data_IF_327695365063
#
_entry.id   IF_327695365063
#
_cell.length_a   1.000
_cell.length_b   1.000
_cell.length_c   1.000
_cell.angle_alpha   90.00
_cell.angle_beta   90.00
_cell.angle_gamma   90.00
#
_symmetry.space_group_name_H-M   'P 1'
#
loop_
_entity.id
_entity.type
_entity.pdbx_description
1 polymer ?
#
# COMPACT_ATOMS: atom_id res chain seq x y z
N UNK A 1 1.38 -9.31 0.21
CA UNK A 1 0.30 -10.61 -1.01
C UNK A 1 0.40 -10.27 -2.09
N UNK A 2 0.25 -11.62 -3.09
CA UNK A 2 0.50 -11.26 -4.12
C UNK A 2 -0.58 -11.39 -4.91
N UNK A 3 -0.87 -10.35 -5.58
CA UNK A 3 -1.99 -11.01 -7.07
C UNK A 3 -2.32 -12.26 -7.65
N UNK A 4 -3.16 -12.79 -8.31
CA UNK A 4 -2.97 -13.44 -9.29
C UNK A 4 -2.23 -13.41 -10.61
N UNK A 5 -2.20 -14.05 -11.03
CA UNK A 5 -0.50 -14.29 -11.74
C UNK A 5 -1.13 -14.03 -13.09
N UNK A 6 -2.26 -15.07 -13.64
CA UNK A 6 -2.76 -15.11 -15.11
C UNK A 6 -2.86 -13.90 -15.21
N UNK A 7 -3.13 -13.82 -16.87
CA UNK A 7 -3.66 -13.28 -18.16
C UNK A 7 -5.15 -13.16 -18.43
N UNK A 8 -5.94 -14.56 -18.38
CA UNK A 8 -7.08 -14.75 -18.01
C UNK A 8 -7.76 -14.71 -16.89
N UNK A 9 -7.77 -13.62 -16.05
CA UNK A 9 -8.42 -13.43 -14.77
C UNK A 9 -9.73 -13.15 -14.94
N UNK A 10 -10.39 -14.64 -14.15
CA UNK A 10 -11.88 -13.93 -13.68
C UNK A 10 -12.56 -12.60 -13.33
N UNK A 11 -13.59 -12.25 -13.63
CA UNK A 11 -13.89 -11.16 -12.65
C UNK A 11 -13.20 -11.05 -11.56
N UNK A 12 -13.76 -11.64 -10.09
CA UNK A 12 -13.77 -11.72 -8.98
C UNK A 12 -12.14 -11.64 -8.63
N UNK A 13 -11.09 -12.03 -10.07
CA UNK A 13 -9.81 -11.90 -9.56
C UNK A 13 -9.38 -10.81 -10.30
N UNK A 14 -9.63 -9.74 -10.86
CA UNK A 14 -9.56 -8.92 -11.57
C UNK A 14 -10.05 -8.03 -10.64
N UNK A 15 -11.13 -7.69 -9.80
CA UNK A 15 -11.78 -7.15 -9.00
C UNK A 15 -10.09 -6.50 -7.60
N UNK A 16 -10.04 -8.29 -7.39
CA UNK A 16 -9.06 -8.62 -6.03
C UNK A 16 -7.43 -7.72 -6.60
N UNK A 17 -7.27 -8.09 -7.92
CA UNK A 17 -6.30 -7.39 -8.41
C UNK A 17 -6.05 -5.98 -8.09
N UNK A 18 -7.18 -5.43 -8.76
CA UNK A 18 -7.28 -3.61 -8.86
C UNK A 18 -7.91 -3.15 -7.25
N UNK A 19 -8.27 -4.07 -6.58
CA UNK A 19 -8.23 -3.58 -4.71
C UNK A 19 -6.98 -3.42 -4.83
N UNK A 20 -6.02 -4.51 -4.31
CA UNK A 20 -4.81 -4.90 -3.90
C UNK A 20 -3.94 -3.77 -4.41
N UNK A 21 -3.65 -3.21 -5.47
CA UNK A 21 -2.92 -2.14 -6.16
C UNK A 21 -3.74 -0.73 -6.02
N UNK A 22 -5.14 -0.67 -5.74
CA UNK A 22 -5.35 0.69 -4.97
C UNK A 22 -4.80 0.88 -3.73
N UNK A 23 -4.58 -0.33 -2.88
CA UNK A 23 -4.53 -0.31 -1.40
C UNK A 23 -3.22 -0.02 -1.38
N UNK A 24 -2.19 -0.71 -1.86
CA UNK A 24 -0.29 -0.69 -2.51
C UNK A 24 -0.26 0.98 -2.54
N UNK A 25 -0.81 1.49 -3.92
CA UNK A 25 -1.03 2.78 -4.05
C UNK A 25 -1.13 4.18 -3.25
N UNK A 26 -2.43 3.56 -2.32
CA UNK A 26 -2.47 4.44 -1.31
C UNK A 26 -0.83 4.39 -0.06
N UNK A 27 -0.80 3.70 0.23
CA UNK A 27 0.34 2.98 1.48
C UNK A 27 1.82 3.40 0.95
N UNK A 28 2.13 3.63 -0.52
CA UNK A 28 2.95 3.98 -1.01
C UNK A 28 2.96 5.38 -1.06
N UNK A 29 2.14 6.19 -1.81
CA UNK A 29 1.78 7.89 -1.49
C UNK A 29 1.94 7.88 -0.60
N UNK A 30 1.38 7.58 0.73
CA UNK A 30 1.45 7.59 2.14
C UNK A 30 3.02 7.76 2.48
N UNK A 31 3.91 6.66 2.44
CA UNK A 31 5.51 6.55 2.56
C UNK A 31 6.03 7.51 1.95
N UNK A 32 5.75 8.01 0.59
CA UNK A 32 6.64 8.59 -0.10
C UNK A 32 6.24 10.07 0.00
N UNK A 33 5.39 10.58 1.10
CA UNK A 33 4.85 11.85 1.49
C UNK A 33 5.75 12.38 2.41
N UNK A 34 5.70 10.97 3.85
CA UNK A 34 6.38 11.07 4.94
C UNK A 34 7.54 10.85 4.49
N UNK A 35 8.49 10.00 3.68
CA UNK A 35 10.14 10.55 3.17
C UNK A 35 10.34 11.60 2.76
N UNK A 36 9.73 12.61 1.74
CA UNK A 36 10.18 13.36 1.01
C UNK A 36 10.17 14.58 2.26
N UNK A 37 9.30 14.37 3.29
CA UNK A 37 9.19 15.49 4.33
C UNK A 37 9.81 15.56 5.36
N UNK A 38 10.90 14.33 5.80
CA UNK A 38 11.76 14.35 6.88
C UNK A 38 12.66 13.72 6.33
N UNK A 39 13.97 14.47 6.33
CA UNK A 39 14.90 14.38 5.48
C UNK A 39 16.55 12.75 6.00
N UNK A 40 15.60 12.65 7.25
CA UNK A 40 16.21 10.88 7.84
C UNK A 40 16.14 9.87 7.10
N UNK A 41 14.39 10.24 6.22
CA UNK A 41 14.07 8.82 5.57
C UNK A 41 14.66 8.77 3.89
N UNK A 42 15.46 9.77 3.83
CA UNK A 42 16.00 9.91 2.25
C UNK A 42 17.64 9.24 2.28
N UNK A 43 18.02 8.54 3.54
CA UNK A 43 19.03 7.70 3.39
C UNK A 43 18.67 6.87 4.24
N UNK A 44 19.27 5.47 4.09
CA UNK A 44 19.38 4.16 4.83
C UNK A 44 18.91 4.68 6.63
N UNK A 45 18.66 4.06 7.53
CA UNK A 45 18.35 4.01 8.89
C UNK A 45 19.51 2.79 9.42
N UNK A 46 20.47 3.48 9.60
CA UNK A 46 21.78 3.25 10.11
C UNK A 46 21.44 3.10 12.03
N UNK A 47 21.04 2.49 12.56
CA UNK A 47 20.15 2.59 14.12
C UNK A 47 19.67 1.05 14.52
N UNK A 48 19.48 0.79 15.46
CA UNK A 48 19.01 -0.34 15.84
C UNK A 48 17.48 -0.54 15.76
N UNK A 49 17.01 -1.72 15.48
CA UNK A 49 15.69 -1.64 15.26
C UNK A 49 14.40 -1.24 16.07
N UNK A 50 14.90 -1.15 17.42
CA UNK A 50 13.84 -0.26 18.28
C UNK A 50 13.97 1.00 18.23
N UNK A 51 15.01 1.71 17.79
CA UNK A 51 15.49 3.13 17.55
C UNK A 51 14.53 3.41 16.01
N UNK A 52 14.75 2.73 15.16
CA UNK A 52 13.96 2.68 13.71
C UNK A 52 12.50 2.82 14.08
N UNK A 53 12.03 2.15 15.02
CA UNK A 53 10.57 2.31 15.16
C UNK A 53 10.05 3.63 15.62
N UNK A 54 10.55 3.71 17.12
CA UNK A 54 10.63 5.04 17.63
C UNK A 54 11.07 6.65 16.83
N UNK A 55 11.80 6.18 15.87
CA UNK A 55 11.88 7.47 14.86
C UNK A 55 10.55 7.51 13.36
N UNK A 56 10.52 6.20 13.37
CA UNK A 56 8.74 6.11 12.72
C UNK A 56 7.74 6.70 13.23
N UNK A 57 7.75 6.47 14.50
CA UNK A 57 6.28 6.87 15.45
C UNK A 57 6.52 8.12 16.16
N UNK A 58 8.05 8.71 15.91
CA UNK A 58 8.37 10.40 15.78
C UNK A 58 7.18 11.32 14.64
N UNK A 59 7.90 10.67 13.94
CA UNK A 59 7.46 11.37 12.52
C UNK A 59 6.51 11.19 12.06
N UNK A 60 5.56 9.80 12.07
CA UNK A 60 4.31 9.91 12.35
C UNK A 60 3.31 10.78 13.00
N UNK A 61 3.38 11.15 14.28
CA UNK A 61 2.91 12.02 14.94
C UNK A 61 3.44 13.36 15.18
N UNK A 62 4.96 13.60 14.59
CA UNK A 62 5.21 15.25 14.05
C UNK A 62 4.57 15.46 13.23
N UNK A 63 4.33 14.54 11.87
CA UNK A 63 3.65 15.08 10.61
C UNK A 63 2.01 15.10 10.95
N UNK A 64 1.41 14.08 11.65
CA UNK A 64 0.46 15.26 11.99
C UNK A 64 -0.03 16.30 12.80
N UNK A 65 0.63 16.77 14.04
CA UNK A 65 0.91 17.80 14.39
C UNK A 65 1.28 19.03 13.51
N UNK A 66 2.15 19.06 12.52
CA UNK A 66 2.23 20.12 11.49
C UNK A 66 1.04 19.87 10.64
N UNK A 67 0.51 19.27 10.24
CA UNK A 67 -0.94 18.69 9.31
C UNK A 67 -2.04 19.73 9.99
N UNK A 68 -2.00 19.56 11.09
CA UNK A 68 -3.03 20.22 12.04
C UNK A 68 -2.60 22.01 12.31
N UNK A 69 -1.52 21.92 11.78
CA UNK A 69 -1.10 23.76 12.31
C UNK A 69 -0.90 24.23 11.43
N UNK A 70 -0.34 23.98 10.20
CA UNK A 70 0.30 24.30 9.24
C UNK A 70 -0.85 24.16 7.95
N UNK A 71 -2.03 23.12 8.26
CA UNK A 71 -2.86 22.29 7.05
C UNK A 71 -2.25 22.07 6.14
N UNK A 72 -3.05 21.52 5.16
CA UNK A 72 -2.39 20.33 3.92
C UNK A 72 -1.69 21.18 2.75
N UNK A 73 0.06 21.23 2.48
CA UNK A 73 0.37 21.76 1.62
C UNK A 73 0.56 20.72 -0.11
N UNK A 74 -0.28 21.08 -0.77
CA UNK A 74 -0.53 20.36 -2.13
C UNK A 74 0.86 19.76 -2.64
N UNK A 75 1.85 20.78 -2.32
CA UNK A 75 3.03 20.00 -2.74
C UNK A 75 3.67 18.76 -1.98
N UNK A 76 3.25 18.53 -0.77
CA UNK A 76 4.04 17.70 -0.11
C UNK A 76 2.86 16.25 -0.60
N UNK A 77 1.92 16.30 -1.25
CA UNK A 77 1.40 15.16 -1.89
C UNK A 77 1.18 14.76 -3.40
N UNK A 78 2.37 15.80 -4.29
CA UNK A 78 2.38 15.76 -5.64
C UNK A 78 3.75 14.66 -5.92
N UNK A 79 3.95 14.11 -5.23
CA UNK A 79 4.92 13.08 -5.56
C UNK A 79 4.61 11.70 -6.04
N UNK A 80 5.44 11.25 -7.05
CA UNK A 80 4.92 9.74 -7.61
C UNK A 80 6.51 9.23 -7.56
N UNK A 81 6.35 8.54 -6.06
CA UNK A 81 7.11 7.19 -5.77
C UNK A 81 6.43 6.01 -6.26
N UNK A 82 6.83 6.22 -7.54
CA UNK A 82 7.04 4.55 -7.96
C UNK A 82 7.85 3.65 -7.23
N UNK A 83 7.18 2.86 -6.56
CA UNK A 83 7.80 1.71 -5.73
C UNK A 83 7.69 0.87 -6.77
N UNK A 84 8.99 0.68 -7.74
CA UNK A 84 9.64 -0.34 -8.54
C UNK A 84 8.42 -1.83 -8.39
N UNK A 85 7.93 -2.21 -8.74
CA UNK A 85 7.14 -3.30 -8.79
C UNK A 85 8.30 -4.44 -8.47
N UNK A 86 8.33 -5.08 -7.34
CA UNK A 86 9.40 -6.02 -6.65
C UNK A 86 9.48 -6.84 -7.93
N UNK A 87 9.85 -7.34 -8.66
CA UNK A 87 9.91 -8.36 -9.70
C UNK A 87 9.37 -9.73 -8.99
N UNK A 88 8.52 -10.75 -9.62
CA UNK A 88 7.71 -11.49 -8.77
C UNK A 88 9.22 -12.72 -8.27
N UNK A 89 9.24 -12.60 -7.03
CA UNK A 89 10.83 -13.66 -7.18
C UNK A 89 9.63 -14.93 -6.70
N UNK A 90 10.38 -15.95 -7.58
CA UNK A 90 9.49 -17.00 -7.81
C UNK A 90 9.37 -18.06 -6.33
N UNK A 91 8.80 -18.00 -5.43
CA UNK A 91 8.53 -18.65 -3.88
C UNK A 91 7.03 -18.94 -4.51
N UNK A 92 7.05 -20.75 -4.21
CA UNK A 92 5.62 -21.02 -3.88
C UNK A 92 5.06 -20.02 -2.76
N UNK A 93 3.77 -19.30 -2.55
CA UNK A 93 2.98 -18.93 -1.71
C UNK A 93 2.82 -20.31 -0.72
N UNK A 94 3.02 -20.45 0.28
CA UNK A 94 2.55 -21.22 1.77
C UNK A 94 0.96 -21.13 1.00
N UNK A 95 0.12 -22.21 1.47
CA UNK A 95 -0.86 -22.32 0.90
C UNK A 95 -1.70 -21.40 1.67
N UNK A 96 -1.46 -20.94 2.65
CA UNK A 96 -2.15 -19.86 4.04
C UNK A 96 -2.17 -18.55 2.94
N UNK A 97 -1.22 -18.38 2.23
CA UNK A 97 -0.94 -16.69 1.22
C UNK A 97 -2.58 -17.06 0.13
N UNK A 98 -2.10 -18.26 -0.50
CA UNK A 98 -3.67 -18.41 -1.29
C UNK A 98 -5.02 -18.34 -0.84
N UNK A 99 -4.94 -18.92 0.21
CA UNK A 99 -6.26 -19.13 0.83
C UNK A 99 -6.86 -18.02 1.38
N UNK A 100 -5.89 -16.99 1.72
CA UNK A 100 -5.95 -15.57 2.66
C UNK A 100 -6.79 -14.89 0.93
N UNK A 101 -5.88 -14.99 0.25
CA UNK A 101 -6.33 -14.28 -1.13
C UNK A 101 -7.98 -14.67 -1.58
N UNK A 102 -7.78 -15.96 -1.80
CA UNK A 102 -9.34 -16.34 -2.31
C UNK A 102 -10.19 -15.96 -1.12
N UNK A 103 -10.06 -15.96 -0.17
CA UNK A 103 -11.06 -15.55 1.41
C UNK A 103 -11.52 -13.91 0.93
N UNK A 104 -10.36 -13.31 0.35
CA UNK A 104 -10.76 -11.17 0.48
C UNK A 104 -11.23 -11.77 -1.17
N UNK A 105 -10.96 -12.34 -2.24
CA UNK A 105 -11.56 -12.34 -3.16
C UNK A 105 -13.05 -12.44 -3.57
N UNK A 106 -13.19 -13.52 -2.36
CA UNK A 106 -14.85 -13.82 -2.48
C UNK A 106 -15.09 -12.64 -1.36
N UNK A 107 -14.66 -12.00 -0.57
CA UNK A 107 -15.64 -10.88 0.11
C UNK A 107 -15.72 -10.19 -0.38
N UNK A 108 -14.80 -9.62 -1.61
CA UNK A 108 -14.91 -8.55 -2.26
C UNK A 108 -16.09 -8.39 -3.23
N UNK A 109 -16.58 -9.47 -3.71
CA UNK A 109 -17.60 -9.92 -4.71
C UNK A 109 -18.79 -10.16 -3.83
N UNK A 110 -18.78 -10.21 -2.25
CA UNK A 110 -20.07 -10.46 -1.85
C UNK A 110 -20.87 -9.22 -1.06
N UNK A 111 -21.79 -9.38 -0.99
CA UNK A 111 -23.18 -7.98 -0.97
C UNK A 111 -22.27 -7.00 0.11
N UNK A 112 -21.83 -7.62 1.22
CA UNK A 112 -20.89 -6.44 2.18
C UNK A 112 -19.64 -5.84 1.59
N UNK A 113 -19.07 -6.64 1.03
CA UNK A 113 -17.70 -6.20 0.35
C UNK A 113 -17.70 -5.54 -0.90
N UNK A 114 -18.47 -5.53 -1.51
CA UNK A 114 -18.89 -5.24 -3.03
C UNK A 114 -18.83 -3.79 -2.63
N UNK A 115 -18.04 -2.79 -3.62
CA UNK A 115 -18.11 -1.29 -3.55
C UNK A 115 -18.12 -1.00 -5.14
N UNK A 116 -19.29 0.29 -5.81
CA UNK A 116 -20.17 0.41 -6.75
C UNK A 116 -18.79 0.36 -8.18
N UNK A 117 -17.90 1.53 -7.29
CA UNK A 117 -16.49 1.94 -8.68
C UNK A 117 -15.68 0.51 -9.07
N UNK A 118 -16.01 -0.86 -8.23
CA UNK A 118 -15.05 -1.54 -8.48
C UNK A 118 -15.04 -2.67 -9.76
N UNK A 119 -16.30 -2.22 -10.75
CA UNK A 119 -16.71 -2.95 -12.17
C UNK A 119 -16.23 -2.00 -13.04
N UNK A 120 -15.85 -0.59 -12.70
CA UNK A 120 -16.08 0.64 -13.37
C UNK A 120 -14.24 0.12 -14.33
N UNK A 121 -13.36 -0.59 -13.73
CA UNK A 121 -11.86 -0.20 -13.89
C UNK A 121 -11.33 -1.63 -14.37
N UNK A 122 -12.35 -2.62 -14.57
CA UNK A 122 -12.07 -3.99 -14.40
C UNK A 122 -11.23 -4.67 -16.53
#
# INVERSE_FOLDING_TARGET
>A
MRPYPDRNLSPKQRIFNYRLSRARRIVENAFGILSNKWAIFQRSLNVDMKFAITIIKAACTLHNFVRKRDGIHFEDTLYSCTFEDIPPVGVRGTDTGIETRNYMANYFTSPQGSVPWQYNQI
#
